data_IF_034971372205
#
_entry.id   IF_034971372205
#
_cell.length_a   1.000
_cell.length_b   1.000
_cell.length_c   1.000
_cell.angle_alpha   90.00
_cell.angle_beta   90.00
_cell.angle_gamma   90.00
#
_symmetry.space_group_name_H-M   'P 1'
#
loop_
_entity.id
_entity.type
_entity.pdbx_description
1 polymer ?
#
# COMPACT_ATOMS: atom_id res chain seq x y z
N UNK A 1 -27.04 -9.73 21.67
CA UNK A 1 -25.94 -10.48 21.38
C UNK A 1 -24.85 -10.09 21.57
N UNK A 2 -24.09 -10.03 22.78
CA UNK A 2 -23.01 -9.97 22.86
C UNK A 2 -21.56 -9.99 21.94
N UNK A 3 -21.46 -9.40 21.25
CA UNK A 3 -20.21 -9.69 20.03
C UNK A 3 -18.54 -9.12 20.97
N UNK A 4 -18.84 -10.03 21.27
CA UNK A 4 -16.89 -10.31 21.72
C UNK A 4 -16.28 -9.84 20.92
N UNK A 5 -15.65 -8.73 21.38
CA UNK A 5 -14.45 -7.84 20.52
C UNK A 5 -13.24 -8.88 20.86
N UNK A 6 -13.25 -9.44 19.74
CA UNK A 6 -11.82 -10.14 18.38
C UNK A 6 -11.06 -9.16 18.73
N UNK A 7 -10.30 -9.69 20.18
CA UNK A 7 -9.03 -9.39 20.35
C UNK A 7 -8.23 -9.50 19.48
N UNK A 8 -7.31 -8.39 18.19
CA UNK A 8 -6.47 -8.57 16.74
C UNK A 8 -5.39 -7.95 18.05
N UNK A 9 -4.14 -9.38 17.63
CA UNK A 9 -3.09 -9.26 17.72
C UNK A 9 -2.02 -8.44 16.98
N UNK A 10 -2.04 -6.96 16.47
CA UNK A 10 -1.07 -6.83 15.46
C UNK A 10 0.57 -6.81 16.31
N UNK A 11 1.61 -6.99 15.80
CA UNK A 11 3.06 -7.34 16.29
C UNK A 11 3.74 -7.18 14.87
N UNK A 12 5.35 -7.39 14.96
CA UNK A 12 6.22 -7.73 14.23
C UNK A 12 6.03 -9.15 13.66
N UNK A 13 6.45 -9.63 12.58
CA UNK A 13 6.08 -10.81 11.95
C UNK A 13 7.54 -11.60 12.25
N UNK A 14 7.62 -13.15 12.83
CA UNK A 14 8.69 -13.59 12.94
C UNK A 14 8.66 -14.47 11.74
N UNK A 15 10.28 -15.82 12.21
CA UNK A 15 10.10 -16.72 11.48
C UNK A 15 9.17 -17.95 11.57
N UNK A 16 8.28 -17.86 12.23
CA UNK A 16 7.17 -18.40 12.73
C UNK A 16 5.87 -18.05 11.90
N UNK A 17 5.58 -16.88 11.78
CA UNK A 17 4.41 -16.24 10.97
C UNK A 17 4.70 -17.07 9.16
N UNK A 18 5.78 -17.25 8.67
CA UNK A 18 5.80 -17.52 7.28
C UNK A 18 4.83 -18.88 6.73
N UNK A 19 4.17 -19.59 7.50
CA UNK A 19 3.14 -20.22 7.10
C UNK A 19 2.19 -19.80 6.51
N UNK A 20 1.73 -18.13 6.93
CA UNK A 20 0.65 -17.43 6.14
C UNK A 20 0.91 -17.14 4.83
N UNK A 21 2.41 -17.15 5.02
CA UNK A 21 2.82 -16.43 3.44
C UNK A 21 2.19 -16.16 2.14
N UNK A 22 1.40 -17.78 1.81
CA UNK A 22 0.45 -18.19 0.82
C UNK A 22 -0.85 -17.45 0.46
N UNK A 23 -1.48 -17.53 2.26
CA UNK A 23 -2.44 -17.05 2.58
C UNK A 23 -2.60 -15.55 1.96
N UNK A 24 -1.44 -14.49 2.56
CA UNK A 24 -1.39 -13.38 2.35
C UNK A 24 -1.21 -12.95 0.98
N UNK A 25 -0.27 -13.41 0.09
CA UNK A 25 0.00 -13.22 -1.34
C UNK A 25 -1.49 -13.88 -1.90
N UNK A 26 -2.70 -14.88 -1.69
CA UNK A 26 -3.79 -14.92 -2.65
C UNK A 26 -4.41 -13.60 -2.33
N UNK A 27 -4.78 -13.29 -1.25
CA UNK A 27 -5.56 -11.70 -0.81
C UNK A 27 -5.06 -10.88 -1.11
N UNK A 28 -3.77 -10.83 -1.65
CA UNK A 28 -2.91 -9.60 -2.34
C UNK A 28 -3.86 -9.52 -3.75
N UNK A 29 -3.50 -11.03 -4.27
CA UNK A 29 -3.83 -10.75 -5.58
C UNK A 29 -5.48 -10.70 -5.66
N UNK A 30 -6.21 -11.28 -4.81
CA UNK A 30 -7.85 -11.65 -5.02
C UNK A 30 -8.39 -10.35 -4.95
N UNK A 31 -7.88 -9.39 -4.22
CA UNK A 31 -8.35 -8.27 -3.86
C UNK A 31 -7.84 -6.79 -4.66
N UNK A 32 -6.44 -7.37 -5.62
CA UNK A 32 -6.22 -6.31 -6.88
C UNK A 32 -6.83 -6.78 -7.62
N UNK A 33 -7.75 -8.54 -8.04
CA UNK A 33 -8.65 -8.79 -8.89
C UNK A 33 -10.00 -7.80 -8.57
N UNK A 34 -10.73 -7.70 -7.82
CA UNK A 34 -11.79 -7.62 -7.03
C UNK A 34 -11.76 -5.92 -7.24
N UNK A 35 -11.08 -5.30 -7.31
CA UNK A 35 -10.35 -3.76 -7.28
C UNK A 35 -10.82 -3.20 -8.80
N UNK A 36 -10.12 -4.06 -9.93
CA UNK A 36 -9.34 -3.55 -10.87
C UNK A 36 -8.20 -2.84 -11.08
N UNK A 37 -7.28 -2.54 -9.89
CA UNK A 37 -6.51 -1.92 -9.77
C UNK A 37 -5.79 -2.52 -8.34
N UNK A 38 -4.60 -2.03 -8.23
CA UNK A 38 -4.06 -2.27 -6.88
C UNK A 38 -3.14 -2.96 -7.05
N UNK A 39 -2.46 -3.35 -4.99
CA UNK A 39 -1.16 -4.00 -4.60
C UNK A 39 -0.48 -5.22 -5.81
N UNK A 40 0.92 -4.70 -6.19
CA UNK A 40 1.33 -5.32 -7.19
C UNK A 40 1.51 -7.11 -6.43
N UNK A 41 1.44 -7.71 -7.36
CA UNK A 41 1.46 -9.54 -6.66
C UNK A 41 3.37 -9.53 -6.12
N UNK A 42 3.27 -10.68 -5.51
CA UNK A 42 4.26 -10.95 -4.51
C UNK A 42 4.37 -12.29 -4.43
N UNK A 43 5.52 -12.83 -4.31
CA UNK A 43 5.33 -14.31 -4.30
C UNK A 43 5.36 -14.66 -3.09
N UNK A 44 5.02 -16.01 -2.38
CA UNK A 44 5.04 -16.30 -1.27
C UNK A 44 6.69 -16.21 -0.28
N UNK A 45 7.56 -16.87 -1.14
CA UNK A 45 8.98 -16.31 -0.91
C UNK A 45 9.31 -14.76 -0.54
N UNK A 46 8.71 -14.28 -1.34
CA UNK A 46 9.51 -12.41 -1.12
C UNK A 46 8.75 -12.08 -0.01
N UNK A 47 7.44 -12.32 0.66
CA UNK A 47 6.55 -12.09 1.74
C UNK A 47 7.06 -13.05 2.97
N UNK A 48 7.65 -14.51 3.09
CA UNK A 48 8.25 -14.82 3.68
C UNK A 48 9.68 -14.69 4.23
N UNK A 49 10.58 -14.24 3.07
CA UNK A 49 11.79 -13.27 3.97
C UNK A 49 11.56 -12.35 3.98
N UNK A 50 10.77 -11.50 4.02
CA UNK A 50 10.52 -10.06 4.89
C UNK A 50 9.70 -10.46 6.52
N UNK A 51 9.01 -11.55 6.67
CA UNK A 51 9.06 -12.04 8.12
C UNK A 51 10.30 -12.27 8.47
N UNK A 52 11.27 -12.61 7.76
CA UNK A 52 12.74 -13.25 8.17
C UNK A 52 13.65 -12.20 8.79
N UNK A 53 13.65 -11.34 7.87
CA UNK A 53 14.34 -10.03 8.45
C UNK A 53 13.56 -9.33 9.34
N UNK A 54 12.61 -9.12 9.92
CA UNK A 54 11.98 -8.93 11.12
C UNK A 54 11.17 -7.44 10.69
N UNK A 55 11.20 -7.59 8.73
CA UNK A 55 10.98 -6.48 7.54
C UNK A 55 9.20 -6.13 8.05
N UNK A 56 8.31 -7.11 8.92
CA UNK A 56 7.37 -7.21 8.24
C UNK A 56 6.26 -7.29 9.59
N UNK A 57 4.99 -6.88 9.32
CA UNK A 57 3.83 -7.03 10.93
C UNK A 57 2.83 -7.87 10.19
N UNK A 58 2.16 -8.28 11.14
CA UNK A 58 1.26 -9.47 10.80
C UNK A 58 0.33 -9.09 12.25
N UNK A 59 -1.49 -9.36 11.70
CA UNK A 59 -2.55 -9.01 12.31
C UNK A 59 -2.93 -10.52 12.86
N UNK A 60 -2.88 -11.12 13.52
CA UNK A 60 -3.61 -12.48 14.34
C UNK A 60 -4.62 -12.42 14.89
N UNK A 61 -5.72 -13.57 15.12
CA UNK A 61 -6.37 -14.12 16.11
C UNK A 61 -5.44 -14.44 17.32
N UNK A 62 -5.85 -14.39 18.55
CA UNK A 62 -5.51 -14.99 19.81
C UNK A 62 -5.65 -16.94 19.10
N UNK A 63 -6.22 -17.32 18.11
CA UNK A 63 -6.86 -18.50 18.04
C UNK A 63 -5.70 -19.15 16.23
N UNK A 64 -4.77 -18.08 16.29
CA UNK A 64 -3.93 -17.71 15.09
C UNK A 64 -4.87 -17.72 13.55
N UNK A 65 -5.53 -17.29 13.67
CA UNK A 65 -6.35 -17.33 12.47
C UNK A 65 -5.58 -15.54 12.00
N UNK A 66 -5.44 -16.09 10.89
CA UNK A 66 -4.79 -14.86 10.07
C UNK A 66 -5.68 -13.68 9.68
N UNK A 67 -4.76 -12.07 9.67
CA UNK A 67 -6.41 -11.02 10.19
C UNK A 67 -6.07 -9.96 8.30
N UNK A 68 -3.96 -9.72 8.75
CA UNK A 68 -3.91 -8.68 7.76
C UNK A 68 -2.51 -8.39 8.23
N UNK A 69 -1.56 -7.91 6.93
CA UNK A 69 0.14 -7.84 6.54
C UNK A 69 0.14 -6.64 6.05
N UNK A 70 1.78 -5.92 6.81
CA UNK A 70 2.11 -4.99 5.75
C UNK A 70 3.95 -5.10 5.96
N UNK A 71 4.65 -4.80 5.16
CA UNK A 71 6.31 -4.90 4.95
C UNK A 71 6.71 -3.81 4.73
N UNK A 72 8.06 -3.63 4.95
CA UNK A 72 8.93 -2.75 4.84
C UNK A 72 10.09 -3.07 3.10
N UNK A 73 10.12 -2.20 2.19
CA UNK A 73 10.86 -2.31 1.43
C UNK A 73 11.77 -0.75 2.12
N UNK A 74 12.90 -1.25 1.53
CA UNK A 74 14.41 -0.40 1.66
C UNK A 74 14.78 -0.13 0.15
N UNK A 75 15.16 1.39 -0.05
CA UNK A 75 15.56 2.11 -1.23
C UNK A 75 17.10 3.06 -0.90
N UNK A 76 17.46 3.06 -2.28
CA UNK A 76 18.11 4.09 -2.12
C UNK A 76 19.36 4.59 -1.05
N UNK A 77 20.41 3.43 -0.49
CA UNK A 77 20.95 3.12 0.49
C UNK A 77 20.12 3.50 1.81
N UNK A 78 18.95 2.84 2.27
CA UNK A 78 18.08 3.24 3.35
C UNK A 78 18.06 4.27 3.56
N UNK A 79 18.46 5.82 2.27
CA UNK A 79 17.12 6.66 1.96
C UNK A 79 16.04 6.63 2.48
N UNK A 80 15.42 6.19 1.68
CA UNK A 80 13.40 5.59 1.09
C UNK A 80 13.54 4.41 1.95
N UNK A 81 12.06 4.51 2.56
CA UNK A 81 11.28 3.22 3.05
C UNK A 81 10.20 3.22 2.68
N UNK A 82 9.56 2.16 2.20
CA UNK A 82 8.04 2.14 1.56
C UNK A 82 7.35 0.94 2.80
N UNK A 83 6.44 1.63 3.35
CA UNK A 83 5.63 0.76 3.96
C UNK A 83 4.54 -0.13 2.98
N UNK A 84 4.88 -0.74 2.44
CA UNK A 84 3.97 -1.83 1.42
C UNK A 84 3.29 -3.15 1.77
N UNK A 85 2.27 -3.15 0.70
CA UNK A 85 1.40 -5.14 0.86
C UNK A 85 0.40 -4.57 2.11
N UNK A 86 -0.07 -3.50 2.21
CA UNK A 86 -1.33 -3.68 3.41
C UNK A 86 -2.32 -4.16 2.76
N UNK A 87 -2.83 -5.43 3.54
CA UNK A 87 -4.13 -5.94 2.96
C UNK A 87 -4.29 -6.38 4.55
N UNK A 88 -5.71 -6.63 4.50
CA UNK A 88 -6.45 -7.33 5.27
C UNK A 88 -7.49 -7.96 4.92
N UNK A 89 -7.76 -9.15 5.49
CA UNK A 89 -8.86 -9.99 5.50
C UNK A 89 -10.08 -9.50 5.15
N UNK A 90 -10.86 -9.86 4.06
CA UNK A 90 -11.99 -9.46 3.80
C UNK A 90 -13.38 -9.11 5.06
N UNK A 91 -13.42 -10.30 5.60
CA UNK A 91 -13.98 -9.98 6.94
C UNK A 91 -13.31 -9.44 8.41
N UNK A 92 -12.54 -8.78 8.22
CA UNK A 92 -12.03 -7.35 8.99
C UNK A 92 -11.47 -6.38 8.69
N UNK A 93 -12.19 -6.04 7.69
CA UNK A 93 -11.84 -4.90 6.80
C UNK A 93 -13.15 -3.56 7.67
N UNK A 94 -12.72 -2.43 7.77
CA UNK A 94 -13.63 -1.24 8.40
C UNK A 94 -13.36 -1.59 10.19
N UNK A 95 -12.78 -2.45 10.59
CA UNK A 95 -12.66 -2.78 12.34
C UNK A 95 -11.71 -2.26 12.58
N UNK A 96 -11.09 -1.00 12.20
CA UNK A 96 -10.00 -0.65 12.24
C UNK A 96 -8.69 -1.07 12.09
N UNK A 97 -7.91 -2.60 12.09
CA UNK A 97 -6.96 -3.37 12.21
C UNK A 97 -6.17 -2.50 10.79
N UNK A 98 -6.42 -2.01 9.56
CA UNK A 98 -5.74 -1.81 8.91
C UNK A 98 -4.58 -0.75 9.23
N UNK A 99 -5.26 0.37 10.34
CA UNK A 99 -4.85 1.44 11.16
C UNK A 99 -3.77 1.06 12.14
N UNK A 100 -4.43 -0.02 12.44
CA UNK A 100 -3.52 -0.58 14.11
C UNK A 100 -1.59 -0.94 12.78
N UNK A 101 -2.17 -1.81 12.02
CA UNK A 101 -1.02 -2.81 11.19
C UNK A 101 0.10 -1.51 10.46
N UNK A 102 -0.86 -0.13 10.06
CA UNK A 102 -0.21 1.02 9.30
C UNK A 102 0.57 1.49 10.70
N UNK A 103 0.06 1.78 11.83
CA UNK A 103 0.93 2.87 12.88
C UNK A 103 2.37 1.89 13.56
N UNK A 104 2.14 0.21 13.12
CA UNK A 104 2.71 -0.58 14.21
C UNK A 104 4.23 -0.57 13.15
N UNK A 105 4.02 -0.58 11.65
CA UNK A 105 4.67 -0.66 10.30
C UNK A 105 5.35 0.05 10.33
N UNK A 106 5.31 1.96 10.60
CA UNK A 106 5.61 3.08 10.55
C UNK A 106 6.40 2.83 11.71
N UNK A 107 6.06 2.70 13.50
CA UNK A 107 7.02 2.77 14.35
C UNK A 107 7.84 2.08 14.06
N UNK A 108 7.93 0.58 13.49
CA UNK A 108 9.18 -0.24 12.87
C UNK A 108 9.74 0.47 12.39
N UNK A 109 10.06 1.09 10.98
CA UNK A 109 10.52 1.88 9.89
C UNK A 109 11.03 3.25 10.88
N UNK A 110 10.55 4.09 11.79
CA UNK A 110 10.58 4.84 12.39
C UNK A 110 12.38 4.47 13.52
N UNK A 111 12.06 3.02 13.73
CA UNK A 111 13.23 2.41 14.36
C UNK A 111 14.51 2.24 13.58
N UNK A 112 14.09 1.02 12.50
CA UNK A 112 15.03 0.68 11.94
C UNK A 112 15.32 1.61 11.23
N UNK A 113 14.87 2.64 10.27
CA UNK A 113 15.42 3.63 9.53
C UNK A 113 15.03 4.82 10.18
N UNK A 114 15.85 5.48 11.39
CA UNK A 114 15.39 6.84 11.62
C UNK A 114 15.53 8.08 11.04
N UNK A 115 16.29 7.60 9.76
CA UNK A 115 16.79 9.20 9.09
C UNK A 115 15.88 8.97 8.25
N UNK A 116 15.22 7.92 7.24
CA UNK A 116 14.77 7.21 6.51
C UNK A 116 13.43 7.98 5.97
N UNK A 117 13.09 8.80 4.94
CA UNK A 117 11.89 9.40 4.43
C UNK A 117 10.95 7.86 4.30
N UNK A 118 9.71 7.86 4.78
CA UNK A 118 8.49 6.96 4.53
C UNK A 118 7.63 7.30 3.37
N UNK A 119 7.43 6.52 3.16
CA UNK A 119 6.54 6.96 1.70
C UNK A 119 5.42 5.87 1.00
N UNK A 120 4.39 5.65 0.90
CA UNK A 120 3.52 4.95 -0.22
C UNK A 120 2.60 5.42 -0.90
N UNK A 121 2.31 4.67 -1.90
CA UNK A 121 1.56 4.51 -3.01
C UNK A 121 0.10 3.78 -2.35
N UNK A 122 -0.88 4.48 -2.76
CA UNK A 122 -2.68 3.81 -2.69
C UNK A 122 -3.43 4.66 -3.74
N UNK A 123 -4.15 3.61 -4.18
CA UNK A 123 -5.53 4.38 -4.80
C UNK A 123 -6.47 4.27 -3.57
N UNK A 124 -6.64 3.91 -2.87
CA UNK A 124 -7.63 4.18 -1.66
C UNK A 124 -7.81 5.01 -0.93
N UNK A 125 -8.96 5.83 -0.52
CA UNK A 125 -9.03 6.89 0.19
C UNK A 125 -8.70 6.62 1.93
N UNK A 126 -8.99 5.13 2.26
CA UNK A 126 -8.95 5.03 3.43
C UNK A 126 -7.37 5.09 3.87
N UNK A 127 -7.16 4.20 2.95
CA UNK A 127 -5.39 4.80 3.07
C UNK A 127 -4.67 5.88 3.28
N UNK A 128 -5.16 6.92 2.05
CA UNK A 128 -4.78 7.93 2.24
C UNK A 128 -4.92 8.50 3.87
N UNK A 129 -6.19 8.47 4.18
CA UNK A 129 -6.61 9.11 5.40
C UNK A 129 -5.45 8.75 6.41
N UNK A 130 -5.60 7.07 6.47
CA UNK A 130 -5.05 6.51 7.76
C UNK A 130 -3.15 6.98 7.54
N UNK A 131 -2.55 7.46 6.31
CA UNK A 131 -1.37 8.09 5.98
C UNK A 131 -1.61 9.54 6.36
N UNK A 132 -2.20 10.20 6.12
CA UNK A 132 -2.22 11.68 6.72
C UNK A 132 -2.44 11.75 8.25
N UNK A 133 -3.20 10.34 8.75
CA UNK A 133 -3.07 10.37 10.53
C UNK A 133 -1.80 10.11 11.05
N UNK A 134 -0.57 9.69 10.22
CA UNK A 134 0.67 9.17 10.67
C UNK A 134 1.81 10.55 9.84
N UNK A 135 0.86 11.57 9.50
CA UNK A 135 1.83 13.03 9.41
C UNK A 135 2.28 12.64 7.62
N UNK A 136 2.24 11.80 6.77
CA UNK A 136 2.08 11.93 5.15
C UNK A 136 1.66 13.14 4.78
N UNK A 137 2.55 13.79 4.48
CA UNK A 137 1.35 14.48 2.72
C UNK A 137 1.77 13.77 1.32
N UNK A 138 0.66 14.45 0.10
CA UNK A 138 0.55 13.83 -0.84
C UNK A 138 1.59 14.82 -1.56
N UNK A 139 2.63 14.02 -2.07
CA UNK A 139 3.37 14.30 -2.79
C UNK A 139 3.69 14.13 -4.38
N UNK A 140 4.53 14.67 -5.22
CA UNK A 140 5.07 14.03 -6.86
C UNK A 140 5.79 12.76 -7.24
N UNK A 141 5.72 12.02 -7.97
CA UNK A 141 6.29 11.12 -7.70
C UNK A 141 7.83 11.47 -8.27
N UNK A 142 8.22 12.39 -8.64
CA UNK A 142 9.64 13.36 -8.52
C UNK A 142 10.45 13.51 -6.85
N UNK A 143 9.66 13.28 -6.14
CA UNK A 143 10.08 13.69 -4.75
C UNK A 143 10.25 11.88 -3.98
N UNK A 144 9.96 11.19 -4.81
CA UNK A 144 10.37 9.91 -4.42
C UNK A 144 11.64 9.42 -4.78
N UNK A 145 11.99 8.22 -4.86
CA UNK A 145 13.27 7.62 -5.18
C UNK A 145 13.18 7.44 -7.10
N UNK A 146 14.61 7.73 -7.51
CA UNK A 146 14.55 7.56 -8.80
C UNK A 146 15.24 6.36 -8.90
N UNK A 147 15.35 5.14 -7.84
CA UNK A 147 15.17 3.79 -7.86
C UNK A 147 14.86 3.00 -8.94
N UNK A 148 15.49 2.23 -9.82
CA UNK A 148 14.52 1.44 -10.72
C UNK A 148 13.97 0.13 -10.26
N UNK A 149 14.94 -0.13 -9.12
CA UNK A 149 14.09 -1.92 -8.66
C UNK A 149 13.23 -1.24 -7.86
N UNK A 150 13.15 0.14 -7.46
CA UNK A 150 11.38 0.55 -6.37
C UNK A 150 10.89 0.38 -7.54
N UNK A 151 10.80 1.14 -8.54
CA UNK A 151 9.19 1.17 -10.29
C UNK A 151 9.37 -0.27 -10.66
N UNK A 152 10.48 -0.93 -10.37
CA UNK A 152 10.50 -2.30 -11.04
C UNK A 152 9.71 -3.29 -10.70
N UNK A 153 9.39 -3.19 -8.81
CA UNK A 153 8.51 -3.54 -8.14
C UNK A 153 6.89 -3.29 -8.17
N UNK A 154 6.50 -2.45 -9.04
CA UNK A 154 5.47 -1.92 -9.94
C UNK A 154 4.75 -3.20 -11.40
N UNK A 155 6.07 -3.77 -11.61
CA UNK A 155 5.77 -4.32 -12.73
C UNK A 155 4.37 -5.44 -12.73
N UNK A 156 4.63 -6.00 -11.64
CA UNK A 156 3.05 -6.80 -11.70
C UNK A 156 1.76 -6.55 -11.52
N UNK A 157 1.62 -4.37 -11.64
CA UNK A 157 0.27 -4.12 -11.41
C UNK A 157 -0.33 -3.52 -12.77
N UNK A 158 -1.26 -3.89 -12.37
CA UNK A 158 -2.30 -4.02 -14.07
C UNK A 158 -1.96 -2.63 -14.56
N UNK A 159 -1.53 -1.14 -13.58
CA UNK A 159 -1.36 -0.27 -14.43
C UNK A 159 0.15 0.55 -14.44
N UNK A 160 0.97 -0.61 -14.81
CA UNK A 160 2.32 -1.10 -15.16
C UNK A 160 2.72 0.20 -16.60
N UNK A 161 1.95 -0.33 -17.55
CA UNK A 161 1.67 0.59 -18.69
C UNK A 161 1.46 2.05 -18.73
N UNK A 162 0.49 2.28 -17.31
CA UNK A 162 -0.05 3.76 -17.24
C UNK A 162 1.36 4.33 -16.48
N UNK A 163 2.14 3.92 -15.92
CA UNK A 163 3.07 4.40 -15.71
C UNK A 163 4.18 4.71 -16.10
N UNK A 164 4.65 3.49 -16.83
CA UNK A 164 5.66 3.95 -18.04
C UNK A 164 5.43 4.76 -18.92
N UNK A 165 3.96 4.79 -19.92
CA UNK A 165 3.76 5.84 -20.31
C UNK A 165 3.53 7.02 -20.20
N UNK A 166 3.93 7.43 -18.89
CA UNK A 166 3.86 9.04 -18.01
C UNK A 166 5.57 9.01 -17.89
N UNK A 167 6.29 7.99 -17.86
CA UNK A 167 7.86 8.28 -17.73
C UNK A 167 8.30 8.49 -16.78
N UNK A 168 7.23 7.50 -15.57
CA UNK A 168 7.28 7.15 -13.82
C UNK A 168 6.97 8.57 -13.29
N UNK A 169 6.32 9.82 -13.90
CA UNK A 169 5.91 10.90 -13.22
C UNK A 169 5.03 11.07 -12.16
N UNK A 170 3.78 9.55 -12.84
CA UNK A 170 2.46 9.40 -12.25
C UNK A 170 1.63 8.22 -12.59
N UNK A 171 1.25 8.06 -11.80
CA UNK A 171 0.11 7.07 -11.79
C UNK A 171 -1.32 6.68 -11.23
N UNK A 172 -2.15 5.94 -11.27
CA UNK A 172 -3.32 5.61 -10.10
C UNK A 172 -3.37 5.68 -9.08
N UNK A 173 -1.61 5.36 -8.61
CA UNK A 173 -1.81 5.33 -7.09
C UNK A 173 -1.28 7.06 -7.06
N UNK A 174 -1.98 7.83 -5.53
CA UNK A 174 -1.27 8.94 -5.37
C UNK A 174 -0.03 8.68 -4.45
N UNK A 175 0.88 9.06 -4.51
CA UNK A 175 2.15 9.27 -3.51
C UNK A 175 2.13 10.11 -2.06
N UNK A 176 2.50 9.43 -1.12
CA UNK A 176 2.37 10.11 0.14
C UNK A 176 4.05 9.98 0.86
N UNK A 177 4.10 11.29 1.09
CA UNK A 177 5.75 11.26 2.25
C UNK A 177 5.17 11.27 3.58
N UNK A 178 6.13 10.89 4.21
CA UNK A 178 6.62 11.86 5.50
C UNK A 178 7.94 11.94 5.41
N UNK A 179 8.59 12.84 5.74
CA UNK A 179 9.80 13.53 6.12
C UNK A 179 9.98 13.28 6.75
N UNK A 180 11.56 12.44 7.94
CA UNK A 180 11.60 13.18 9.58
C UNK A 180 12.55 14.10 9.63
N UNK A 181 13.13 14.74 8.86
CA UNK A 181 13.63 15.98 8.61
C UNK A 181 12.68 17.06 9.14
N UNK A 182 11.42 17.00 7.91
CA UNK A 182 9.96 18.16 7.92
C UNK A 182 9.26 17.54 8.45
N UNK A 183 9.35 18.27 9.70
CA UNK A 183 7.76 17.45 10.90
C UNK A 183 7.13 18.14 10.53
N UNK A 184 5.99 18.26 9.51
CA UNK A 184 4.25 18.58 9.73
C UNK A 184 4.15 17.58 10.41
N UNK A 185 3.21 18.25 11.46
CA UNK A 185 2.67 17.95 12.54
C UNK A 185 1.20 17.17 12.04
N UNK A 186 1.30 16.24 12.59
CA UNK A 186 -0.31 15.00 12.69
C UNK A 186 -1.53 15.71 12.35
N UNK A 187 -1.52 17.13 12.67
CA UNK A 187 -2.78 18.09 12.86
C UNK A 187 -3.24 19.22 12.04
N UNK A 188 -1.38 19.06 11.08
CA UNK A 188 -1.64 19.87 9.63
C UNK A 188 -2.31 19.17 8.49
N UNK A 189 -1.08 17.70 8.61
CA UNK A 189 -1.84 16.46 7.60
C UNK A 189 -3.04 16.40 7.37
N UNK A 190 -3.77 15.77 8.77
CA UNK A 190 -5.28 15.99 8.29
C UNK A 190 -5.85 16.61 8.60
N UNK A 191 -5.61 18.28 8.75
CA UNK A 191 -6.83 19.37 8.36
C UNK A 191 -6.55 19.26 7.13
N UNK A 192 -5.46 19.26 6.03
CA UNK A 192 -5.13 19.28 4.75
C UNK A 192 -6.17 18.59 3.75
N UNK A 193 -6.34 16.90 4.47
CA UNK A 193 -6.62 15.86 4.05
C UNK A 193 -8.42 16.20 4.32
N UNK A 194 -8.87 16.72 5.38
CA UNK A 194 -10.29 17.04 5.69
C UNK A 194 -10.73 18.04 4.46
N UNK A 195 -9.77 18.90 4.55
CA UNK A 195 -10.00 20.26 3.09
C UNK A 195 -10.50 19.53 1.65
N UNK A 196 -9.38 19.37 1.57
CA UNK A 196 -9.23 18.08 0.17
C UNK A 196 -9.94 16.68 -0.18
N UNK A 197 -10.42 16.52 0.75
CA UNK A 197 -10.87 14.93 0.70
C UNK A 197 -12.06 15.09 -0.37
N UNK A 198 -12.59 15.58 -0.61
CA UNK A 198 -13.87 15.97 -2.16
C UNK A 198 -13.51 15.77 -3.00
N UNK A 199 -12.07 16.43 -3.17
CA UNK A 199 -11.18 16.37 -4.76
C UNK A 199 -10.48 15.20 -4.78
N UNK A 200 -10.39 14.99 -3.44
CA UNK A 200 -9.25 13.68 -3.60
C UNK A 200 -10.70 12.14 -3.86
N UNK A 201 -11.57 12.60 -3.76
CA UNK A 201 -12.85 11.42 -4.35
C UNK A 201 -12.77 11.77 -5.42
N UNK A 202 -13.42 12.93 -6.13
CA UNK A 202 -13.26 13.32 -7.32
C UNK A 202 -12.42 13.16 -8.20
N UNK A 203 -11.20 12.98 -7.91
CA UNK A 203 -10.01 12.87 -9.14
C UNK A 203 -9.52 11.45 -9.10
N UNK A 204 -9.73 10.76 -7.97
CA UNK A 204 -9.83 9.11 -7.97
C UNK A 204 -10.89 8.49 -8.82
N UNK A 205 -12.09 8.95 -8.41
CA UNK A 205 -13.44 8.97 -9.30
C UNK A 205 -12.86 9.23 -11.29
N UNK A 206 -11.99 10.07 -11.42
CA UNK A 206 -11.74 10.54 -12.86
C UNK A 206 -10.67 9.08 -13.39
N UNK A 207 -9.79 9.12 -12.34
CA UNK A 207 -8.46 8.16 -12.54
C UNK A 207 -8.88 6.84 -12.62
N UNK A 208 -9.82 6.28 -12.24
CA UNK A 208 -10.89 5.24 -12.65
C UNK A 208 -11.50 5.21 -13.75
N UNK A 209 -12.28 5.87 -14.13
CA UNK A 209 -13.13 6.27 -15.37
C UNK A 209 -12.29 5.82 -16.14
N UNK A 210 -11.41 7.04 -16.78
CA UNK A 210 -10.47 7.33 -17.67
C UNK A 210 -9.77 5.84 -18.10
N UNK A 211 -9.21 5.24 -16.80
CA UNK A 211 -8.70 3.77 -17.29
C UNK A 211 -9.45 2.73 -17.68
N UNK A 212 -10.86 2.72 -17.31
CA UNK A 212 -11.72 1.74 -17.63
C UNK A 212 -12.05 2.01 -18.93
N UNK A 213 -12.07 3.12 -19.43
CA UNK A 213 -12.42 3.48 -21.05
C UNK A 213 -11.11 3.21 -21.51
N UNK A 214 -10.00 3.60 -21.11
CA UNK A 214 -8.60 3.28 -21.94
C UNK A 214 -8.54 1.89 -22.03
N UNK A 215 -8.83 0.73 -21.15
CA UNK A 215 -8.96 -0.55 -21.03
C UNK A 215 -9.69 -1.02 -22.06
N UNK A 216 -11.43 -0.65 -22.29
CA UNK A 216 -12.05 -0.63 -23.35
C UNK A 216 -11.42 -0.52 -24.85
N UNK A 217 -11.15 0.88 -24.96
CA UNK A 217 -10.47 0.99 -26.54
C UNK A 217 -9.22 0.05 -26.05
N UNK A 218 -8.37 -0.45 -25.43
CA UNK A 218 -7.65 -1.15 -25.99
C UNK A 218 -7.87 -2.55 -26.25
N UNK A 219 -9.34 -3.13 -25.93
CA UNK A 219 -10.13 -4.59 -26.05
C UNK A 219 -10.35 -4.46 -27.65
N UNK A 220 -10.93 -2.86 -27.70
CA UNK A 220 -11.56 -2.86 -28.63
C UNK A 220 -10.81 -2.86 -30.05
N UNK A 221 -9.43 -2.27 -29.82
CA UNK A 221 -8.58 -2.40 -30.70
C UNK A 221 -7.65 -4.16 -31.12
N UNK A 222 -7.89 -4.58 -29.86
CA UNK A 222 -7.10 -6.15 -30.14
C UNK A 222 -8.45 -7.00 -31.70
N UNK A 223 -9.64 -7.14 -31.17
CA UNK A 223 -10.90 -6.88 -32.31
C UNK A 223 -10.44 -6.95 -33.57
N UNK A 224 -9.40 -5.43 -34.18
CA UNK A 224 -9.49 -5.55 -35.43
C UNK A 224 -8.67 -5.64 -36.26
N UNK A 225 -7.54 -6.46 -35.21
CA UNK A 225 -6.12 -7.21 -35.69
C UNK A 225 -6.23 -8.72 -35.83
N UNK A 226 -7.54 -9.07 -36.82
CA UNK A 226 -7.32 -10.64 -37.07
C UNK A 226 -8.20 -10.93 -37.91
N UNK A 227 -7.93 -10.36 -39.06
CA UNK A 227 -8.26 -10.22 -40.67
C UNK A 227 -6.48 -10.14 -41.42
#
# INVERSE_FOLDING_TARGET
MSTLEQSIIVRVATANDIHYATTITDEMESSAKARGTGIAKRSPDYVANKMREGKAVIAVEPSGKWVGFCYIEVWGHEQFVANSGLIVSPAYRKSGVAKQIKQTIFNLSRNKYPTAKIFGLTTGLAVMKINSELGYEPVTYSELTNDEEFWAGCKSCVNYDILMSKDRKNCMCTAMLYDPADHYEPAETIADFKQNSKLYERFMKVKQSKLLKWFRKKTSKNYFVQF
#
